data_IF_453832348115
#
_entry.id   IF_453832348115
#
_cell.length_a   1.000
_cell.length_b   1.000
_cell.length_c   1.000
_cell.angle_alpha   90.00
_cell.angle_beta   90.00
_cell.angle_gamma   90.00
#
_symmetry.space_group_name_H-M   'P 1'
#
loop_
_entity.id
_entity.type
_entity.pdbx_description
1 polymer ?
#
# COMPACT_ATOMS: atom_id res chain seq x y z
N UNK A 1 -10.22 5.87 -24.95
CA UNK A 1 -10.12 5.15 -26.15
C UNK A 1 -10.21 3.45 -25.16
N UNK A 2 -11.45 2.69 -25.69
CA UNK A 2 -11.65 1.62 -25.01
C UNK A 2 -10.89 0.50 -25.22
N UNK A 3 -9.85 0.44 -26.43
CA UNK A 3 -9.15 -0.66 -26.60
C UNK A 3 -8.11 -0.26 -25.54
N UNK A 4 -7.32 0.81 -25.39
CA UNK A 4 -6.47 1.16 -24.26
C UNK A 4 -7.10 0.71 -22.97
N UNK A 5 -8.24 1.37 -22.62
CA UNK A 5 -8.63 0.82 -21.23
C UNK A 5 -8.44 -1.32 -20.78
N UNK A 6 -9.05 -1.44 -22.09
CA UNK A 6 -9.08 -3.14 -22.21
C UNK A 6 -7.74 -3.35 -21.94
N UNK A 7 -6.97 -3.41 -22.72
CA UNK A 7 -5.52 -3.39 -22.37
C UNK A 7 -4.74 -2.93 -21.05
N UNK A 8 -5.16 -1.79 -20.47
CA UNK A 8 -5.12 -1.58 -19.23
C UNK A 8 -5.55 -2.47 -18.42
N UNK A 9 -6.97 -2.63 -18.17
CA UNK A 9 -7.99 -3.98 -17.43
C UNK A 9 -7.08 -5.51 -17.64
N UNK A 10 -6.83 -5.60 -18.60
CA UNK A 10 -5.88 -7.15 -18.58
C UNK A 10 -4.70 -7.29 -18.43
N UNK A 11 -3.91 -5.96 -18.30
CA UNK A 11 -2.48 -6.20 -17.45
C UNK A 11 -2.36 -6.40 -16.34
N UNK A 12 -3.61 -5.36 -15.31
CA UNK A 12 -3.36 -5.62 -14.31
C UNK A 12 -4.38 -6.66 -13.69
N UNK A 13 -4.99 -7.20 -14.18
CA UNK A 13 -5.52 -8.30 -14.31
C UNK A 13 -4.77 -9.59 -13.83
N UNK A 14 -3.98 -9.52 -14.83
CA UNK A 14 -2.71 -10.75 -15.17
C UNK A 14 -1.64 -10.38 -13.57
N UNK A 15 -1.18 -9.19 -13.55
CA UNK A 15 -0.45 -9.04 -12.11
C UNK A 15 -0.91 -9.24 -11.10
N UNK A 16 -2.43 -8.90 -10.91
CA UNK A 16 -3.27 -8.97 -9.55
C UNK A 16 -3.39 -10.64 -9.20
N UNK A 17 -3.81 -11.40 -10.49
CA UNK A 17 -3.20 -12.95 -10.27
C UNK A 17 -2.14 -13.26 -9.85
N UNK A 18 -0.70 -12.93 -10.58
CA UNK A 18 0.53 -13.41 -10.38
C UNK A 18 0.55 -13.01 -8.52
N UNK A 19 0.36 -11.64 -8.58
CA UNK A 19 0.60 -11.46 -6.57
C UNK A 19 -0.63 -12.62 -5.89
N UNK A 20 -1.28 -13.49 -6.52
CA UNK A 20 -2.59 -14.13 -5.54
C UNK A 20 -3.39 -12.93 -4.81
N UNK A 21 -3.88 -12.28 -5.19
CA UNK A 21 -4.72 -11.43 -4.55
C UNK A 21 -6.19 -11.61 -4.43
N UNK A 22 -6.72 -12.59 -5.29
CA UNK A 22 -7.69 -13.29 -4.85
C UNK A 22 -8.60 -12.46 -6.13
N UNK A 23 -10.09 -13.09 -6.13
CA UNK A 23 -10.95 -12.75 -7.47
C UNK A 23 -11.46 -11.53 -7.72
N UNK A 24 -11.54 -10.94 -6.58
CA UNK A 24 -12.35 -9.89 -6.50
C UNK A 24 -10.86 -8.75 -6.95
N UNK A 25 -9.62 -9.13 -6.74
CA UNK A 25 -8.79 -8.15 -7.18
C UNK A 25 -8.63 -7.48 -8.67
N UNK A 26 -8.21 -6.10 -8.69
CA UNK A 26 -7.78 -5.35 -9.71
C UNK A 26 -6.84 -4.38 -9.28
N UNK A 27 -7.07 -3.16 -10.28
CA UNK A 27 -5.92 -2.06 -9.81
C UNK A 27 -6.15 -0.59 -10.93
N UNK A 28 -5.22 -0.05 -10.73
CA UNK A 28 -5.32 1.09 -11.78
C UNK A 28 -3.57 1.59 -12.32
N UNK A 29 -3.08 1.32 -13.49
CA UNK A 29 -2.08 2.03 -13.93
C UNK A 29 -2.10 3.41 -13.35
N UNK A 30 -0.28 3.85 -13.03
CA UNK A 30 -0.09 5.12 -12.43
C UNK A 30 1.14 5.64 -13.29
N UNK A 31 1.80 7.16 -12.90
CA UNK A 31 3.06 7.53 -13.86
C UNK A 31 3.91 7.15 -12.17
N UNK A 32 3.85 6.65 -11.39
CA UNK A 32 5.31 6.51 -10.65
C UNK A 32 4.94 5.28 -9.18
N UNK A 33 5.80 4.99 -8.10
CA UNK A 33 5.41 4.24 -6.97
C UNK A 33 5.06 5.56 -6.05
N UNK A 34 5.22 6.80 -6.37
CA UNK A 34 5.45 7.85 -5.34
C UNK A 34 3.61 7.80 -5.34
N UNK A 35 2.89 7.81 -6.64
CA UNK A 35 1.56 7.89 -6.55
C UNK A 35 0.70 6.72 -6.12
N UNK A 36 1.39 5.77 -6.68
CA UNK A 36 1.07 4.50 -6.29
C UNK A 36 0.39 4.40 -4.93
N UNK A 37 1.45 4.67 -3.90
CA UNK A 37 1.63 4.96 -2.51
C UNK A 37 0.47 5.64 -1.62
N UNK A 38 0.27 6.94 -2.51
CA UNK A 38 -0.12 8.07 -2.45
C UNK A 38 -1.30 7.69 -2.21
N UNK A 39 -1.75 7.33 -3.46
CA UNK A 39 -3.48 6.54 -4.22
C UNK A 39 -3.67 5.33 -2.47
N UNK A 40 -3.04 4.66 -2.73
CA UNK A 40 -2.96 3.00 -1.62
C UNK A 40 -3.49 4.00 -0.42
N UNK A 41 -2.57 4.87 0.59
CA UNK A 41 -3.08 5.33 1.33
C UNK A 41 -3.98 6.17 1.48
N UNK A 42 -4.61 6.99 0.33
CA UNK A 42 -5.80 7.68 0.30
C UNK A 42 -7.33 6.67 0.52
N UNK A 43 -6.98 5.64 -0.26
CA UNK A 43 -8.28 4.57 -0.52
C UNK A 43 -8.44 3.99 0.88
N UNK A 44 -7.06 3.95 1.58
CA UNK A 44 -7.47 2.93 2.78
C UNK A 44 -7.96 4.40 3.88
N UNK A 45 -7.39 5.55 3.88
CA UNK A 45 -7.83 6.76 5.07
C UNK A 45 -9.54 6.90 4.44
N UNK A 46 -9.74 6.90 3.34
CA UNK A 46 -11.07 7.71 2.79
C UNK A 46 -12.05 6.05 3.11
N UNK A 47 -11.56 5.27 3.10
CA UNK A 47 -12.46 3.57 3.94
C UNK A 47 -12.26 3.65 5.23
N UNK A 48 -11.52 3.79 5.82
CA UNK A 48 -10.97 3.77 7.55
C UNK A 48 -11.95 4.38 8.02
N UNK A 49 -12.27 6.74 7.52
CA UNK A 49 -12.53 7.37 8.31
C UNK A 49 -13.88 8.40 7.66
N UNK A 50 -14.50 7.09 6.51
CA UNK A 50 -15.62 7.57 5.44
C UNK A 50 -15.15 9.17 5.03
N UNK A 51 -14.34 9.38 4.81
CA UNK A 51 -13.68 10.71 4.68
C UNK A 51 -13.69 11.35 3.15
N UNK A 52 -14.17 10.48 2.37
CA UNK A 52 -14.62 10.90 0.37
C UNK A 52 -15.15 12.07 0.49
N UNK A 53 -16.31 11.94 1.46
CA UNK A 53 -17.25 13.37 0.87
C UNK A 53 -16.58 14.54 2.08
N UNK A 54 -16.28 14.56 3.55
CA UNK A 54 -16.39 15.26 4.30
C UNK A 54 -15.22 15.53 4.73
N UNK A 55 -14.12 14.59 4.04
CA UNK A 55 -12.68 14.92 4.48
C UNK A 55 -12.22 14.62 5.99
N UNK A 56 -11.18 15.12 6.25
CA UNK A 56 -10.80 14.92 7.63
C UNK A 56 -11.22 15.62 8.97
N UNK A 57 -12.34 16.67 8.70
CA UNK A 57 -12.71 17.97 9.46
C UNK A 57 -13.65 17.14 11.04
N UNK A 58 -13.28 17.11 11.95
CA UNK A 58 -14.21 16.56 12.95
C UNK A 58 -13.52 14.88 13.34
N UNK A 59 -12.20 14.71 12.99
CA UNK A 59 -11.76 13.45 13.97
C UNK A 59 -11.47 14.04 15.29
N UNK A 60 -12.15 12.69 15.98
CA UNK A 60 -11.42 13.06 17.05
C UNK A 60 -10.16 12.43 17.36
N UNK A 61 -9.65 11.70 17.03
CA UNK A 61 -8.38 10.77 17.25
C UNK A 61 -7.47 10.82 16.14
N UNK A 62 -6.75 11.26 16.31
CA UNK A 62 -5.16 11.02 15.34
C UNK A 62 -4.75 10.13 14.82
N UNK A 63 -5.42 10.22 13.51
CA UNK A 63 -4.77 8.81 12.32
C UNK A 63 -3.17 8.59 12.36
N UNK A 64 -3.01 7.30 12.31
CA UNK A 64 -1.44 6.80 11.67
C UNK A 64 -1.08 5.97 11.03
N UNK A 65 -0.02 5.85 10.44
CA UNK A 65 0.39 5.11 9.55
C UNK A 65 1.80 5.07 9.78
N UNK A 66 1.79 3.31 10.41
CA UNK A 66 2.89 2.71 10.74
C UNK A 66 3.73 1.77 9.63
N UNK A 67 5.25 2.05 9.08
CA UNK A 67 5.84 1.91 8.52
C UNK A 67 7.63 1.74 8.82
N UNK A 68 8.23 0.76 8.30
CA UNK A 68 9.65 1.24 8.64
C UNK A 68 10.41 2.04 8.62
N UNK A 69 11.26 2.02 9.35
CA UNK A 69 12.06 3.19 9.48
C UNK A 69 12.97 2.99 8.00
N UNK A 70 13.23 2.58 7.21
CA UNK A 70 13.54 2.34 6.15
C UNK A 70 12.84 2.49 4.81
N UNK A 71 11.63 2.91 5.39
CA UNK A 71 10.36 3.00 4.40
C UNK A 71 10.81 4.15 3.18
N UNK A 72 9.95 4.47 2.09
CA UNK A 72 10.42 4.91 1.09
C UNK A 72 9.44 6.13 1.24
N UNK A 73 10.31 7.79 1.01
CA UNK A 73 10.21 8.98 1.88
C UNK A 73 8.41 9.46 1.38
N UNK A 74 8.38 8.61 0.06
CA UNK A 74 6.31 8.64 -0.57
C UNK A 74 6.00 8.48 0.33
N UNK A 75 5.90 7.57 1.48
CA UNK A 75 4.50 7.06 2.83
C UNK A 75 4.44 8.78 3.47
N UNK A 76 5.48 9.61 3.82
CA UNK A 76 5.62 10.90 4.58
C UNK A 76 4.93 11.93 3.68
N UNK A 77 5.53 11.63 2.40
CA UNK A 77 4.70 12.52 1.46
C UNK A 77 3.50 12.43 1.13
N UNK A 78 2.59 11.54 1.38
CA UNK A 78 1.41 10.63 0.83
C UNK A 78 0.65 11.20 2.24
N UNK A 79 1.06 11.21 3.54
CA UNK A 79 0.74 11.41 5.09
C UNK A 79 0.36 13.24 4.83
N UNK A 80 1.44 13.64 4.21
CA UNK A 80 1.41 15.09 3.62
C UNK A 80 0.54 15.52 3.09
N UNK A 81 0.17 15.84 1.75
CA UNK A 81 -0.37 15.68 0.92
C UNK A 81 -2.21 15.33 1.02
N UNK A 82 -1.99 14.24 1.92
CA UNK A 82 -3.09 13.25 2.51
C UNK A 82 -4.01 14.23 3.36
N UNK A 83 -3.31 15.64 4.26
CA UNK A 83 -4.17 16.03 5.02
C UNK A 83 -3.69 15.48 6.65
N UNK A 84 -2.98 14.63 6.56
CA UNK A 84 -3.28 13.84 7.87
C UNK A 84 -1.24 13.96 8.76
N UNK A 85 -0.63 14.85 8.02
CA UNK A 85 0.53 15.62 8.60
C UNK A 85 1.96 14.43 8.79
N UNK A 86 2.96 14.68 8.71
CA UNK A 86 3.91 13.82 8.76
C UNK A 86 4.21 13.17 10.17
N UNK A 87 3.33 14.14 11.06
CA UNK A 87 3.62 13.42 12.21
C UNK A 87 2.45 11.66 12.72
N UNK A 88 1.19 11.85 11.55
CA UNK A 88 1.21 10.77 11.71
C UNK A 88 1.48 9.47 11.10
N UNK A 89 2.49 9.66 10.53
CA UNK A 89 3.68 8.34 10.68
C UNK A 89 4.59 8.04 11.21
N UNK A 90 4.63 7.05 12.03
CA UNK A 90 5.16 5.94 12.69
C UNK A 90 6.01 5.22 12.57
N UNK A 91 7.47 5.50 12.85
CA UNK A 91 8.63 4.89 12.32
C UNK A 91 8.45 3.76 13.07
N UNK A 92 8.82 2.53 12.53
CA UNK A 92 9.04 1.28 13.60
C UNK A 92 10.72 0.69 12.88
N UNK A 93 11.33 -0.05 13.60
CA UNK A 93 12.77 -0.16 14.19
C UNK A 93 12.47 -1.46 13.12
N UNK A 94 14.07 -1.46 13.01
CA UNK A 94 14.56 -2.37 12.21
C UNK A 94 15.49 -3.47 12.35
N UNK A 95 15.59 -4.51 12.51
CA UNK A 95 16.87 -5.52 12.76
C UNK A 95 17.70 -5.50 12.03
N UNK A 96 19.12 -6.13 12.43
CA UNK A 96 20.49 -6.25 11.54
C UNK A 96 20.33 -6.10 10.43
N UNK A 97 18.99 -6.62 10.24
CA UNK A 97 18.56 -7.22 8.22
C UNK A 97 18.12 -6.20 7.71
N UNK A 98 17.91 -5.33 8.18
CA UNK A 98 16.49 -3.83 8.23
C UNK A 98 15.59 -4.40 7.73
N UNK A 99 14.44 -5.67 8.34
CA UNK A 99 13.54 -5.21 8.11
C UNK A 99 12.54 -5.23 9.73
N UNK A 100 11.32 -4.81 9.48
CA UNK A 100 10.64 -4.17 10.35
C UNK A 100 10.71 -5.50 11.34
N UNK A 101 10.55 -4.96 12.76
CA UNK A 101 10.43 -5.85 13.69
C UNK A 101 9.35 -5.70 14.04
N UNK A 102 8.53 -6.79 13.72
CA UNK A 102 7.60 -7.20 14.18
C UNK A 102 6.59 -6.97 15.75
N UNK A 103 7.55 -7.06 16.80
CA UNK A 103 7.22 -7.07 18.19
C UNK A 103 6.89 -5.77 18.28
N UNK A 104 7.82 -4.62 17.77
CA UNK A 104 8.20 -3.43 18.24
C UNK A 104 6.90 -2.68 17.28
N UNK A 105 6.47 -3.25 15.99
CA UNK A 105 5.36 -2.14 15.60
C UNK A 105 3.81 -2.99 16.25
N UNK A 106 3.67 -4.24 16.53
CA UNK A 106 2.61 -4.54 17.87
C UNK A 106 2.90 -3.22 19.12
N UNK A 107 4.03 -3.11 19.92
CA UNK A 107 3.95 -2.14 20.53
C UNK A 107 3.46 -1.05 20.63
N UNK A 108 3.74 -0.35 19.19
CA UNK A 108 3.83 0.59 18.66
C UNK A 108 2.30 1.32 18.52
N UNK A 109 1.43 -0.37 17.75
CA UNK A 109 0.31 0.00 17.62
C UNK A 109 -0.58 0.11 18.77
N UNK A 110 -0.21 -0.71 19.55
CA UNK A 110 -1.27 -0.32 21.03
C UNK A 110 -1.33 0.47 22.16
N UNK A 111 0.35 1.12 22.40
CA UNK A 111 0.54 2.34 22.50
C UNK A 111 -0.27 3.43 21.65
N UNK A 112 -0.17 3.81 20.69
CA UNK A 112 -1.25 4.67 20.09
C UNK A 112 -2.84 4.10 20.08
N UNK A 113 -3.07 3.24 20.37
CA UNK A 113 -4.13 3.06 20.61
C UNK A 113 -4.95 3.51 22.35
N UNK A 114 -4.02 2.68 22.96
CA UNK A 114 -4.13 3.16 24.48
C UNK A 114 -3.97 5.01 24.42
N UNK A 115 -3.48 5.72 23.95
CA UNK A 115 -3.27 6.88 24.00
C UNK A 115 -4.27 7.78 22.97
N UNK A 116 -5.08 7.42 23.00
CA UNK A 116 -6.48 7.71 22.17
C UNK A 116 -5.90 8.49 20.45
N UNK A 117 -4.78 7.67 19.80
CA UNK A 117 -4.68 7.86 18.99
C UNK A 117 -5.60 6.63 18.11
N UNK A 118 -5.44 6.78 16.36
CA UNK A 118 -6.17 6.08 15.37
C UNK A 118 -5.26 5.32 14.25
N UNK A 119 -4.94 4.00 14.73
CA UNK A 119 -3.76 3.62 13.17
C UNK A 119 -4.72 3.20 12.40
N UNK A 120 -4.40 3.50 10.87
CA UNK A 120 -5.42 2.84 10.28
C UNK A 120 -4.72 1.97 9.22
N UNK A 121 -3.34 2.21 9.00
CA UNK A 121 -2.52 1.54 7.83
C UNK A 121 -1.46 1.29 8.22
N UNK A 122 -1.12 -0.02 7.96
CA UNK A 122 0.79 -0.61 7.80
C UNK A 122 0.96 -0.30 6.66
N UNK A 123 2.32 -0.23 6.17
CA UNK A 123 2.70 -0.04 4.77
C UNK A 123 4.03 -1.09 4.99
N UNK A 124 4.18 -1.99 4.61
CA UNK A 124 5.10 -2.81 4.58
C UNK A 124 5.73 -2.95 3.12
N UNK A 125 7.19 -2.70 3.59
CA UNK A 125 8.20 -2.40 2.15
C UNK A 125 8.46 -3.85 1.90
N UNK A 126 8.06 -4.31 0.54
CA UNK A 126 8.98 -5.32 -0.37
C UNK A 126 10.13 -4.97 -1.12
N UNK A 127 11.52 -5.21 -0.23
CA UNK A 127 12.34 -3.91 -1.00
C UNK A 127 13.12 -3.29 -1.07
N UNK A 128 13.50 -2.58 0.07
CA UNK A 128 13.59 -1.41 0.40
C UNK A 128 15.04 -0.55 -0.72
N UNK A 129 14.89 0.95 -0.71
CA UNK A 129 15.65 2.05 -1.60
C UNK A 129 17.25 1.24 -0.85
N UNK A 130 17.55 1.34 0.37
CA UNK A 130 18.41 1.60 0.93
C UNK A 130 19.21 -0.06 1.15
N UNK A 131 18.61 -0.90 0.99
CA UNK A 131 18.99 -2.04 1.78
C UNK A 131 18.47 -3.42 0.74
N UNK A 132 17.27 -3.42 0.25
CA UNK A 132 17.03 -3.76 -0.48
C UNK A 132 16.12 -5.36 0.53
N UNK A 133 15.86 -4.95 1.43
CA UNK A 133 15.45 -5.16 2.41
C UNK A 133 13.29 -6.23 2.37
N UNK A 134 13.32 -7.34 2.42
CA UNK A 134 12.09 -6.98 2.91
C UNK A 134 11.33 -7.53 4.06
N UNK A 135 10.26 -7.29 4.20
CA UNK A 135 9.79 -7.12 5.70
C UNK A 135 9.19 -8.33 5.70
N UNK A 136 8.76 -8.90 7.01
CA UNK A 136 8.15 -10.35 7.08
C UNK A 136 6.47 -9.86 7.44
N UNK A 137 6.18 -10.14 5.92
CA UNK A 137 4.77 -9.85 5.15
C UNK A 137 4.05 -10.59 6.13
N UNK A 138 3.83 -11.86 6.66
CA UNK A 138 2.78 -12.86 6.57
C UNK A 138 2.82 -11.96 8.03
N UNK A 139 3.62 -11.97 9.02
CA UNK A 139 3.47 -11.54 10.58
C UNK A 139 3.06 -10.39 10.34
N UNK A 140 3.18 -9.06 9.53
CA UNK A 140 2.72 -7.94 9.50
C UNK A 140 1.16 -8.02 8.92
N UNK A 141 0.63 -8.87 8.39
CA UNK A 141 -0.74 -9.22 7.87
C UNK A 141 -1.54 -9.89 9.37
N UNK A 142 -0.66 -10.51 9.95
CA UNK A 142 -1.18 -11.30 11.26
C UNK A 142 -1.73 -9.88 12.50
N UNK A 143 -0.61 -8.64 12.14
CA UNK A 143 -0.98 -7.58 13.07
C UNK A 143 -2.50 -6.88 12.59
N UNK A 144 -2.23 -6.86 11.06
CA UNK A 144 -3.00 -5.97 11.09
C UNK A 144 -4.48 -6.37 10.37
N UNK A 145 -4.38 -7.84 10.43
CA UNK A 145 -5.73 -8.21 10.23
C UNK A 145 -6.63 -8.54 12.14
N UNK A 146 -5.46 -8.81 12.86
CA UNK A 146 -5.84 -8.58 14.49
C UNK A 146 -6.54 -7.35 15.06
N UNK A 147 -5.49 -5.92 14.46
CA UNK A 147 -6.06 -4.93 15.02
C UNK A 147 -6.90 -4.26 13.64
N UNK A 148 -7.52 -5.08 12.94
CA UNK A 148 -8.10 -4.48 11.64
C UNK A 148 -7.81 -3.01 10.99
N UNK A 149 -6.77 -3.46 10.48
CA UNK A 149 -6.11 -1.97 9.86
C UNK A 149 -5.59 -2.41 8.60
N UNK A 150 -6.00 -1.51 7.69
CA UNK A 150 -5.55 -2.08 6.49
C UNK A 150 -3.58 -2.40 6.00
N UNK A 151 -3.14 -3.13 5.37
CA UNK A 151 -1.73 -3.45 4.77
C UNK A 151 -2.05 -2.99 3.69
N UNK A 152 -1.13 -2.15 3.21
CA UNK A 152 -0.56 -1.93 2.20
C UNK A 152 0.59 -2.40 2.03
N UNK A 153 1.20 -2.96 0.93
CA UNK A 153 2.90 -3.33 0.84
C UNK A 153 3.33 -2.65 -0.30
N UNK A 154 4.42 -1.65 -0.50
CA UNK A 154 5.66 -1.09 -0.99
C UNK A 154 6.15 -2.35 -1.62
N UNK A 155 5.74 -2.51 -3.03
CA UNK A 155 6.40 -3.82 -3.87
C UNK A 155 7.22 -3.07 -5.08
N UNK A 156 7.49 -1.95 -5.39
CA UNK A 156 7.68 -0.80 -6.33
C UNK A 156 8.95 -1.02 -6.45
N UNK A 157 10.08 -1.69 -5.98
CA UNK A 157 11.36 -2.35 -6.10
C UNK A 157 11.41 -4.27 -5.96
N UNK A 158 11.13 -4.64 -5.24
CA UNK A 158 11.19 -6.28 -5.07
C UNK A 158 10.04 -7.11 -5.52
N UNK A 159 8.99 -6.14 -5.60
CA UNK A 159 7.82 -6.79 -6.40
C UNK A 159 7.80 -7.67 -7.66
N UNK A 160 9.41 -7.44 -8.05
CA UNK A 160 9.46 -8.25 -9.62
C UNK A 160 10.18 -9.98 -9.09
N UNK A 161 10.50 -9.87 -7.92
CA UNK A 161 10.73 -11.66 -7.62
C UNK A 161 9.82 -12.46 -7.74
N UNK A 162 8.19 -11.92 -7.79
CA UNK A 162 6.97 -12.66 -7.90
C UNK A 162 7.38 -13.70 -9.58
N UNK A 163 8.27 -12.97 -10.36
CA UNK A 163 8.28 -13.84 -11.69
C UNK A 163 9.25 -14.44 -11.09
N UNK A 164 10.07 -14.79 -10.44
CA UNK A 164 11.31 -15.51 -10.04
C UNK A 164 11.38 -17.16 -9.72
N UNK A 165 11.24 -17.88 -10.22
CA UNK A 165 11.11 -19.65 -9.29
C UNK A 165 11.63 -19.73 -7.89
N UNK A 166 12.86 -19.25 -7.92
CA UNK A 166 13.56 -19.22 -7.20
C UNK A 166 14.00 -18.26 -5.86
N UNK A 167 13.08 -17.33 -6.35
CA UNK A 167 13.01 -15.82 -5.06
C UNK A 167 11.51 -15.33 -4.44
N UNK A 168 10.87 -15.96 -5.49
CA UNK A 168 8.74 -15.66 -5.18
C UNK A 168 8.80 -15.87 -3.78
N UNK A 169 9.23 -16.85 -3.06
CA UNK A 169 8.92 -17.25 -1.51
C UNK A 169 9.07 -16.07 -0.68
N UNK A 170 10.03 -14.96 -1.03
CA UNK A 170 10.40 -13.98 -0.18
C UNK A 170 9.13 -13.34 0.07
N UNK A 171 8.31 -12.88 -0.82
CA UNK A 171 7.54 -12.26 -0.98
C UNK A 171 5.76 -12.52 -0.54
N UNK A 172 6.32 -14.08 0.11
CA UNK A 172 5.16 -14.83 0.83
C UNK A 172 4.88 -14.13 1.81
N UNK A 173 2.81 -13.55 1.98
CA UNK A 173 2.58 -12.86 2.53
C UNK A 173 1.93 -11.75 1.89
N UNK A 174 2.45 -11.31 0.80
CA UNK A 174 2.00 -10.06 -0.04
C UNK A 174 0.58 -10.48 -0.38
N UNK A 175 -0.01 -11.92 -1.02
CA UNK A 175 -1.27 -12.04 -1.11
C UNK A 175 -2.22 -11.68 0.00
N UNK A 176 -1.97 -10.97 1.27
CA UNK A 176 -2.84 -10.76 2.17
C UNK A 176 -2.94 -9.38 2.56
N UNK A 177 -2.04 -8.67 1.43
CA UNK A 177 -2.20 -6.99 1.72
C UNK A 177 -3.70 -6.32 0.92
N UNK A 178 -4.32 -5.46 1.66
CA UNK A 178 -5.37 -4.86 0.78
C UNK A 178 -5.07 -4.00 -0.39
N UNK A 179 -3.68 -3.53 -0.44
CA UNK A 179 -3.02 -2.93 -1.38
C UNK A 179 -1.74 -3.34 -1.51
N UNK A 180 -1.20 -3.30 -3.22
CA UNK A 180 0.11 -3.46 -3.51
C UNK A 180 0.58 -2.43 -4.49
N UNK A 181 1.90 -2.51 -4.11
CA UNK A 181 2.50 -0.78 -5.54
C UNK A 181 3.20 -1.76 -6.38
N UNK A 182 3.45 -2.04 -6.88
CA UNK A 182 4.09 -2.35 -8.75
C UNK A 182 4.91 -1.55 -9.58
N UNK A 183 6.15 -1.51 -9.80
CA UNK A 183 6.79 -0.68 -10.64
C UNK A 183 7.55 -1.67 -11.82
N UNK A 184 7.07 -1.86 -12.32
CA UNK A 184 7.45 -2.77 -13.89
C UNK A 184 8.65 -2.07 -14.33
N UNK A 185 8.48 -0.39 -14.65
CA UNK A 185 9.85 0.01 -14.96
C UNK A 185 11.07 0.29 -14.26
N UNK A 186 10.97 -0.51 -12.85
CA UNK A 186 12.41 -0.58 -12.33
C UNK A 186 13.13 -2.15 -12.28
N UNK A 187 13.17 -3.10 -11.98
CA UNK A 187 13.32 -4.88 -12.43
C UNK A 187 12.72 -5.26 -13.67
N UNK A 188 11.65 -5.06 -14.17
CA UNK A 188 11.28 -6.02 -15.58
C UNK A 188 11.78 -4.69 -16.54
N UNK A 189 12.59 -3.97 -16.30
CA UNK A 189 13.00 -2.98 -17.52
C UNK A 189 12.17 -2.08 -18.28
N UNK A 190 10.64 -1.89 -17.97
CA UNK A 190 10.08 -1.38 -18.42
C UNK A 190 10.54 0.01 -18.74
N UNK A 191 9.80 0.99 -19.46
CA UNK A 191 10.31 2.10 -20.57
C UNK A 191 9.02 2.82 -19.35
N UNK A 192 10.02 4.29 -18.72
CA UNK A 192 9.43 4.94 -17.56
C UNK A 192 8.07 5.92 -18.81
N UNK A 193 6.88 6.05 -17.87
CA UNK A 193 6.38 6.08 -16.39
C UNK A 193 5.45 4.21 -16.72
N UNK A 194 5.63 3.44 -15.59
CA UNK A 194 5.25 2.45 -15.74
C UNK A 194 4.50 1.67 -14.15
N UNK A 195 3.91 2.37 -14.03
CA UNK A 195 3.82 1.56 -12.02
C UNK A 195 2.10 1.62 -12.20
N UNK A 196 2.09 0.82 -11.22
CA UNK A 196 0.84 0.14 -10.98
C UNK A 196 0.00 0.51 -9.36
N UNK A 197 -1.31 0.45 -9.12
CA UNK A 197 -1.80 0.02 -7.84
C UNK A 197 -2.30 -1.06 -8.06
N UNK A 198 -2.48 -1.89 -7.51
CA UNK A 198 -2.94 -3.14 -7.04
C UNK A 198 -4.25 -3.06 -6.05
N UNK A 199 -5.42 -3.72 -6.02
CA UNK A 199 -6.24 -3.76 -4.94
C UNK A 199 -6.86 -5.31 -4.97
N UNK A 200 -6.61 -5.79 -3.64
CA UNK A 200 -7.51 -7.13 -2.85
C UNK A 200 -9.16 -6.78 -3.55
N UNK A 201 -9.30 -6.17 -3.59
CA UNK A 201 -11.08 -5.49 -4.08
C UNK A 201 -11.38 -4.10 -4.75
N UNK A 202 -10.99 -4.78 -6.26
CA UNK A 202 -11.28 -3.09 -6.89
C UNK A 202 -12.18 -2.87 -7.21
N UNK A 203 -13.28 -3.00 -6.14
CA UNK A 203 -14.51 -1.98 -5.96
C UNK A 203 -14.06 -0.66 -5.24
N UNK A 204 -13.29 -0.71 -4.52
CA UNK A 204 -12.91 0.44 -3.70
C UNK A 204 -12.11 1.52 -4.61
N UNK A 205 -11.91 1.50 -5.96
CA UNK A 205 -11.17 2.45 -6.67
C UNK A 205 -12.62 3.32 -6.80
N UNK A 206 -13.86 2.50 -6.64
CA UNK A 206 -15.14 2.91 -7.14
C UNK A 206 -15.95 4.01 -6.10
N UNK A 207 -16.16 2.74 -4.73
CA UNK A 207 -16.56 3.17 -3.82
C UNK A 207 -15.88 4.87 -3.21
N UNK A 208 -14.41 4.58 -3.12
CA UNK A 208 -13.67 5.47 -1.99
C UNK A 208 -12.38 6.20 -2.74
N UNK A 209 -12.86 6.07 -4.31
CA UNK A 209 -12.09 7.57 -4.90
C UNK A 209 -12.69 7.64 -6.07
N UNK A 210 -13.37 7.15 -6.14
CA UNK A 210 -13.93 7.62 -8.05
C UNK A 210 -15.25 8.64 -7.90
N UNK A 211 -14.64 9.56 -9.03
CA UNK A 211 -15.97 10.86 -9.33
C UNK A 211 -16.63 10.48 -10.43
N UNK A 212 -17.84 10.21 -10.27
CA UNK A 212 -18.56 10.35 -11.75
C UNK A 212 -18.73 11.88 -12.67
N UNK A 213 -18.09 11.40 -13.82
CA UNK A 213 -17.97 12.86 -14.78
C UNK A 213 -19.07 12.96 -15.62
N UNK A 214 -19.91 14.13 -15.33
CA UNK A 214 -21.40 13.95 -15.99
C UNK A 214 -21.69 14.62 -17.19
N UNK A 215 -20.30 15.02 -18.01
CA UNK A 215 -19.69 14.80 -19.21
C UNK A 215 -19.16 13.63 -20.03
N UNK A 216 -19.11 12.66 -19.50
CA UNK A 216 -18.72 11.32 -19.85
C UNK A 216 -19.89 10.17 -20.07
N UNK A 217 -20.45 10.45 -21.00
CA UNK A 217 -21.52 8.97 -21.53
C UNK A 217 -20.98 8.57 -22.07
#
# INVERSE_FOLDING_TARGET
APVLTEIENSVIESFAKKFKLGNQSGGVMLAGGSLSNLQAIGIARNRFFESFEKGLTGLKRQPYISTSEYCHTSIQKAAMILGLGTNSVVLVPTDSNGKMITSALRKLIQDKINNNGNPFCIVATAGTTVTGSIDHLNEIAEVAEKYKIWMHTDSVYGGALIFSEKFKYKLNGIEKSNSVSFNPQKWLYITKTCSMLLLKNKNYLYSDFFIPLPYVT
#
